data_IF_377336797045
#
_entry.id   IF_377336797045
#
_cell.length_a   1.000
_cell.length_b   1.000
_cell.length_c   1.000
_cell.angle_alpha   90.00
_cell.angle_beta   90.00
_cell.angle_gamma   90.00
#
_symmetry.space_group_name_H-M   'P 1'
#
loop_
_entity.id
_entity.type
_entity.pdbx_description
1 polymer ?
#
# COMPACT_ATOMS: atom_id res chain seq x y z
N UNK A 1 -3.37 17.84 -16.71
CA UNK A 1 -3.21 16.39 -17.06
C UNK A 1 -3.91 15.77 -16.00
N UNK A 2 -4.78 14.94 -15.99
CA UNK A 2 -5.36 14.20 -15.35
C UNK A 2 -4.63 13.05 -15.12
N UNK A 3 -3.87 12.12 -14.05
CA UNK A 3 -3.78 11.02 -13.94
C UNK A 3 -4.45 9.54 -14.13
N UNK A 4 -4.38 8.39 -14.79
CA UNK A 4 -4.73 7.38 -15.30
C UNK A 4 -5.72 6.85 -13.94
N UNK A 5 -6.92 6.48 -14.82
CA UNK A 5 -7.26 5.39 -13.36
C UNK A 5 -6.73 4.21 -13.19
N UNK A 6 -6.25 4.01 -11.92
CA UNK A 6 -5.49 2.64 -11.75
C UNK A 6 -6.51 1.68 -11.21
N UNK A 7 -6.72 0.48 -12.35
CA UNK A 7 -7.83 -0.46 -11.48
C UNK A 7 -7.05 -1.84 -12.55
N UNK A 8 -6.95 -2.90 -11.58
CA UNK A 8 -7.24 -4.36 -11.80
C UNK A 8 -8.14 -4.77 -12.74
N UNK A 9 -8.10 -5.10 -14.11
CA UNK A 9 -9.32 -5.11 -15.08
C UNK A 9 -9.63 -7.14 -14.23
N UNK A 10 -10.58 -7.08 -14.17
CA UNK A 10 -10.93 -8.30 -13.70
C UNK A 10 -10.75 -9.35 -14.89
N UNK A 11 -10.71 -10.70 -14.77
CA UNK A 11 -10.53 -11.41 -16.12
C UNK A 11 -12.02 -12.03 -16.38
N UNK A 12 -12.58 -12.47 -17.55
CA UNK A 12 -14.56 -12.71 -17.53
C UNK A 12 -14.85 -13.40 -16.68
N UNK A 13 -13.91 -14.33 -15.99
CA UNK A 13 -14.47 -15.26 -15.09
C UNK A 13 -13.53 -14.59 -13.83
N UNK A 14 -14.89 -14.05 -13.08
CA UNK A 14 -14.29 -13.54 -11.56
C UNK A 14 -14.31 -14.62 -10.38
N UNK A 15 -13.46 -15.60 -10.05
CA UNK A 15 -13.34 -16.49 -9.10
C UNK A 15 -13.84 -15.62 -7.50
N UNK A 16 -13.86 -14.38 -7.32
CA UNK A 16 -14.02 -13.70 -6.55
C UNK A 16 -15.75 -13.23 -6.10
N UNK A 17 -16.64 -13.21 -7.24
CA UNK A 17 -17.96 -13.06 -7.82
C UNK A 17 -18.27 -14.39 -6.99
N UNK A 18 -17.51 -15.73 -7.89
CA UNK A 18 -18.07 -16.71 -7.66
C UNK A 18 -18.25 -16.97 -5.60
N UNK A 19 -16.91 -16.94 -5.17
CA UNK A 19 -16.33 -16.83 -3.80
C UNK A 19 -17.47 -15.93 -2.87
N UNK A 20 -17.85 -14.55 -3.65
CA UNK A 20 -18.51 -13.77 -3.21
C UNK A 20 -20.01 -13.99 -2.83
N UNK A 21 -20.37 -14.89 -3.41
CA UNK A 21 -22.00 -16.01 -3.25
C UNK A 21 -22.06 -16.68 -2.41
N UNK A 22 -20.77 -16.59 -1.54
CA UNK A 22 -20.49 -17.84 -0.46
C UNK A 22 -20.45 -17.18 0.90
N UNK A 23 -20.13 -15.26 0.47
CA UNK A 23 -19.70 -14.90 2.03
C UNK A 23 -20.09 -13.57 1.77
N UNK A 24 -21.04 -12.95 2.40
CA UNK A 24 -21.54 -11.46 3.01
C UNK A 24 -20.51 -10.50 3.05
N UNK A 25 -19.81 -11.03 3.93
CA UNK A 25 -18.98 -9.80 4.34
C UNK A 25 -17.62 -9.96 2.92
N UNK A 26 -17.56 -10.79 2.45
CA UNK A 26 -16.65 -10.45 1.34
C UNK A 26 -17.44 -9.85 0.13
N UNK A 27 -18.32 -10.04 -0.16
CA UNK A 27 -19.13 -9.40 -1.07
C UNK A 27 -19.57 -7.93 -0.53
N UNK A 28 -19.60 -7.32 0.76
CA UNK A 28 -19.84 -5.87 0.92
C UNK A 28 -18.41 -5.52 1.15
N UNK A 29 -17.21 -6.12 1.47
CA UNK A 29 -16.01 -5.62 1.18
C UNK A 29 -15.72 -5.20 -0.36
N UNK A 30 -15.69 -6.30 -0.78
CA UNK A 30 -15.62 -6.30 -2.47
C UNK A 30 -16.38 -4.82 -3.03
N UNK A 31 -18.12 -4.53 -3.01
CA UNK A 31 -18.29 -3.68 -3.23
C UNK A 31 -17.63 -2.41 -3.19
N UNK A 32 -16.64 -2.22 -1.97
CA UNK A 32 -16.26 -0.94 -1.40
C UNK A 32 -14.84 -0.24 -2.45
N UNK A 33 -14.49 -1.48 -3.07
CA UNK A 33 -13.31 -1.41 -4.09
C UNK A 33 -13.37 -0.35 -5.21
N UNK A 34 -14.31 -0.24 -6.03
CA UNK A 34 -14.66 0.58 -7.03
C UNK A 34 -14.69 2.24 -6.50
N UNK A 35 -16.02 2.07 -5.54
CA UNK A 35 -16.17 3.50 -4.57
C UNK A 35 -14.75 3.92 -3.91
N UNK A 36 -14.13 3.23 -3.27
CA UNK A 36 -12.76 3.68 -2.90
C UNK A 36 -11.61 4.13 -3.76
N UNK A 37 -11.60 3.78 -5.24
CA UNK A 37 -10.54 3.92 -5.90
C UNK A 37 -10.87 5.42 -6.67
N UNK A 38 -12.62 5.54 -6.89
CA UNK A 38 -12.68 6.81 -7.17
C UNK A 38 -12.58 7.89 -6.53
N UNK A 39 -13.16 7.29 -5.25
CA UNK A 39 -12.86 8.83 -4.04
C UNK A 39 -11.11 9.10 -4.20
N UNK A 40 -10.19 8.25 -4.81
CA UNK A 40 -8.56 8.51 -4.77
C UNK A 40 -8.34 9.29 -6.10
N UNK A 41 -8.78 8.76 -7.44
CA UNK A 41 -9.01 9.57 -8.51
C UNK A 41 -9.26 10.99 -8.40
N UNK A 42 -10.28 11.36 -7.78
CA UNK A 42 -10.82 12.35 -7.47
C UNK A 42 -10.22 13.25 -6.22
N UNK A 43 -9.57 12.66 -5.45
CA UNK A 43 -8.30 13.53 -4.41
C UNK A 43 -7.08 13.62 -5.16
N UNK A 44 -6.80 12.98 -5.85
CA UNK A 44 -5.37 12.93 -6.40
C UNK A 44 -5.91 14.05 -7.54
N UNK A 45 -7.04 14.22 -8.46
CA UNK A 45 -7.09 15.22 -9.13
C UNK A 45 -7.15 16.74 -8.89
N UNK A 46 -7.43 17.15 -7.32
CA UNK A 46 -7.45 17.88 -6.97
C UNK A 46 -6.17 18.52 -6.03
N UNK A 47 -5.05 17.40 -5.90
CA UNK A 47 -4.15 17.36 -4.91
C UNK A 47 -2.86 17.62 -6.31
N UNK A 48 -3.11 17.21 -7.43
CA UNK A 48 -1.69 16.78 -8.47
C UNK A 48 -1.33 18.33 -8.89
N UNK A 49 -1.88 19.87 -8.72
CA UNK A 49 -1.83 21.23 -9.41
C UNK A 49 -1.29 22.11 -7.90
N UNK A 50 -2.12 21.16 -6.37
CA UNK A 50 -1.99 22.36 -5.57
C UNK A 50 -0.12 22.00 -5.32
N UNK A 51 -0.01 22.85 -3.88
CA UNK A 51 1.35 23.86 -3.42
C UNK A 51 1.33 22.41 -2.13
N UNK A 52 3.19 22.45 -2.00
CA UNK A 52 3.16 21.82 -0.68
C UNK A 52 4.13 20.66 -0.78
N UNK A 53 4.22 20.14 0.10
CA UNK A 53 4.79 18.64 0.51
C UNK A 53 4.11 17.35 -0.08
N UNK A 54 4.85 17.05 -0.56
CA UNK A 54 4.26 16.02 -1.38
C UNK A 54 4.42 14.51 -0.67
N UNK A 55 3.80 13.81 -0.55
CA UNK A 55 3.13 12.30 -0.41
C UNK A 55 3.15 11.54 -1.22
N UNK A 56 4.06 10.45 -2.12
CA UNK A 56 3.20 9.86 -2.89
C UNK A 56 3.07 8.18 -2.13
N UNK A 57 2.01 7.63 -2.29
CA UNK A 57 1.45 6.52 -1.48
C UNK A 57 1.42 5.29 -2.89
N UNK A 58 1.94 4.17 -2.72
CA UNK A 58 2.72 3.26 -3.83
C UNK A 58 1.65 1.90 -2.96
N UNK A 59 0.86 0.85 -3.56
CA UNK A 59 0.46 -0.41 -2.87
C UNK A 59 -0.68 -1.02 -3.73
N UNK A 60 -1.18 -1.45 -2.71
CA UNK A 60 -2.48 -2.48 -3.00
C UNK A 60 -3.86 -1.90 -2.05
N UNK A 61 -4.73 -3.20 -2.30
CA UNK A 61 -5.94 -2.70 -1.19
C UNK A 61 -5.52 -2.27 0.23
N UNK A 62 -4.71 -2.26 0.97
CA UNK A 62 -4.17 -1.92 1.97
C UNK A 62 -3.91 -0.37 1.94
N UNK A 63 -3.41 -0.27 1.18
CA UNK A 63 -2.63 1.49 0.96
C UNK A 63 -4.08 2.05 0.31
N UNK A 64 -5.08 1.20 -0.25
CA UNK A 64 -5.97 2.18 -0.89
C UNK A 64 -7.08 2.23 0.08
N UNK A 65 -6.96 1.30 1.32
CA UNK A 65 -7.84 1.95 2.35
C UNK A 65 -9.18 0.85 2.38
N UNK A 66 -8.56 0.13 1.56
CA UNK A 66 -10.08 -1.03 1.89
C UNK A 66 -9.75 -2.21 3.03
N UNK A 67 -11.60 -2.24 3.71
CA UNK A 67 -11.30 -2.90 5.09
C UNK A 67 -12.06 -1.59 5.87
N UNK A 68 -11.22 -0.47 6.16
CA UNK A 68 -11.88 0.77 6.63
C UNK A 68 -13.03 1.09 6.18
N UNK A 69 -13.73 1.89 7.33
CA UNK A 69 -15.36 2.08 7.14
C UNK A 69 -15.19 2.93 6.65
N UNK A 70 -14.44 4.17 6.46
CA UNK A 70 -14.25 5.38 5.36
C UNK A 70 -13.16 5.76 4.94
N UNK A 71 -12.88 6.86 3.75
CA UNK A 71 -11.28 6.27 3.03
C UNK A 71 -10.37 7.37 4.20
N UNK A 72 -11.17 8.51 5.30
CA UNK A 72 -10.78 9.08 6.34
C UNK A 72 -10.43 8.36 7.45
N UNK A 73 -10.71 7.02 7.78
CA UNK A 73 -10.05 6.15 8.82
C UNK A 73 -8.97 5.37 8.07
N UNK A 74 -8.70 5.40 6.97
CA UNK A 74 -8.03 4.62 6.34
C UNK A 74 -5.93 5.46 6.89
N UNK A 75 -5.14 4.47 7.03
CA UNK A 75 -4.00 5.01 7.65
C UNK A 75 -3.25 5.92 6.81
N UNK A 76 -3.19 5.96 5.61
CA UNK A 76 -3.10 7.04 4.55
C UNK A 76 -3.48 8.49 5.32
N UNK A 77 -4.94 8.42 5.59
CA UNK A 77 -5.87 9.73 6.14
C UNK A 77 -5.22 10.28 6.97
N UNK A 78 -5.18 9.13 7.95
CA UNK A 78 -4.55 9.69 9.72
C UNK A 78 -3.09 9.97 9.19
N UNK A 79 -2.45 9.40 8.64
CA UNK A 79 -0.39 10.14 8.39
C UNK A 79 -0.46 11.50 7.71
N UNK A 80 -1.38 11.15 6.60
CA UNK A 80 -2.08 12.82 6.36
C UNK A 80 -1.66 13.90 7.13
N UNK A 81 -2.97 13.51 8.61
CA UNK A 81 -3.43 14.81 9.02
C UNK A 81 -2.08 15.06 10.14
N UNK A 82 -1.60 14.12 10.58
CA UNK A 82 -0.97 14.03 11.62
C UNK A 82 0.98 14.80 10.53
N UNK A 83 1.16 14.78 9.49
CA UNK A 83 2.15 15.28 8.90
C UNK A 83 1.32 16.88 8.63
N UNK A 84 0.40 17.46 8.24
CA UNK A 84 -0.06 18.69 8.27
C UNK A 84 0.38 19.21 9.89
N UNK A 85 -0.07 18.60 11.04
CA UNK A 85 -0.14 18.97 12.34
C UNK A 85 1.17 19.32 12.70
N UNK A 86 2.04 17.88 12.64
CA UNK A 86 3.38 18.16 13.55
C UNK A 86 4.52 19.13 12.39
N UNK A 87 3.83 19.27 10.56
CA UNK A 87 4.82 20.19 10.38
C UNK A 87 4.52 21.82 9.82
N UNK A 88 3.08 22.12 10.39
CA UNK A 88 2.66 23.24 9.73
C UNK A 88 2.58 23.60 8.53
N UNK A 89 2.74 22.60 7.45
CA UNK A 89 2.60 22.61 6.49
C UNK A 89 1.31 22.02 5.69
N UNK A 90 0.84 22.57 4.46
CA UNK A 90 -0.17 22.19 3.62
C UNK A 90 0.33 20.57 2.95
N UNK A 91 0.16 19.78 3.50
CA UNK A 91 0.77 18.48 2.98
C UNK A 91 0.07 17.75 1.58
N UNK A 92 0.45 17.55 0.73
CA UNK A 92 -0.24 16.95 -0.17
C UNK A 92 -0.39 15.61 -0.47
N UNK A 93 -1.13 14.53 -0.61
CA UNK A 93 -1.14 13.40 -0.95
C UNK A 93 -1.67 13.13 -2.13
N UNK A 94 -0.84 12.34 -2.87
CA UNK A 94 -1.48 11.45 -4.25
C UNK A 94 -0.90 9.69 -3.84
N UNK A 95 -2.48 9.22 -3.92
CA UNK A 95 -2.15 7.95 -4.01
C UNK A 95 -2.41 6.82 -4.60
N UNK A 96 -1.17 6.64 -5.56
CA UNK A 96 -1.37 5.94 -6.45
C UNK A 96 -1.79 3.69 -6.22
N UNK A 97 -2.52 3.88 -5.60
CA UNK A 97 -2.37 2.21 -5.38
C UNK A 97 -3.75 1.85 -5.69
N UNK A 98 -3.89 0.57 -6.16
CA UNK A 98 -4.54 0.08 -6.74
C UNK A 98 -4.72 -1.76 -5.86
N UNK A 99 -6.17 -1.47 -6.01
CA UNK A 99 -6.44 -3.32 -5.28
C UNK A 99 -6.11 -4.28 -5.91
N UNK A 100 -5.37 -5.17 -5.25
CA UNK A 100 -4.72 -6.28 -5.78
C UNK A 100 -3.69 -6.29 -6.85
N UNK A 101 -2.73 -5.19 -6.48
CA UNK A 101 -2.03 -4.70 -7.32
C UNK A 101 -0.58 -5.46 -7.02
N UNK A 102 -0.27 -6.06 -7.84
CA UNK A 102 1.66 -6.33 -7.04
C UNK A 102 2.34 -6.08 -7.24
N UNK A 103 4.02 -6.50 -7.21
CA UNK A 103 5.20 -6.07 -7.55
C UNK A 103 5.18 -5.60 -9.03
N UNK A 104 5.22 -6.20 -9.72
CA UNK A 104 4.95 -5.74 -11.20
C UNK A 104 3.91 -4.53 -11.56
N UNK A 105 2.91 -4.24 -11.18
CA UNK A 105 1.66 -3.85 -10.89
C UNK A 105 2.50 -2.10 -10.76
N UNK A 106 3.27 -1.71 -9.31
CA UNK A 106 4.18 -0.80 -9.00
C UNK A 106 4.92 -0.32 -9.40
N UNK A 107 5.66 -1.82 -10.64
CA UNK A 107 6.85 -0.91 -11.46
C UNK A 107 6.49 -0.75 -12.63
N UNK A 108 5.33 -1.22 -13.49
CA UNK A 108 4.81 -1.04 -15.05
C UNK A 108 3.70 0.14 -14.97
N UNK A 109 3.22 0.67 -13.63
CA UNK A 109 2.18 1.68 -13.61
C UNK A 109 1.91 2.18 -12.85
N UNK A 110 1.93 2.07 -11.53
CA UNK A 110 2.59 3.25 -10.17
C UNK A 110 3.68 3.44 -10.30
N UNK A 111 4.98 3.61 -10.52
CA UNK A 111 6.21 4.34 -10.49
C UNK A 111 6.34 4.97 -11.72
N UNK A 112 5.94 4.70 -12.83
CA UNK A 112 6.02 5.11 -14.01
C UNK A 112 5.55 6.65 -13.85
N UNK A 113 4.29 7.00 -13.20
CA UNK A 113 3.67 8.08 -13.22
C UNK A 113 4.10 8.99 -12.63
N UNK A 114 5.36 9.02 -11.53
CA UNK A 114 6.21 9.87 -11.20
C UNK A 114 6.68 10.36 -12.27
N UNK A 115 7.64 10.10 -13.07
CA UNK A 115 7.98 10.46 -13.89
C UNK A 115 6.88 11.47 -15.04
N UNK A 116 5.91 10.53 -15.36
CA UNK A 116 5.23 10.97 -16.41
C UNK A 116 4.06 11.99 -16.15
N UNK A 117 3.94 12.64 -15.16
CA UNK A 117 3.36 13.79 -14.21
C UNK A 117 4.42 14.33 -13.61
N UNK A 118 6.05 14.55 -13.63
CA UNK A 118 6.66 15.15 -13.22
C UNK A 118 7.01 15.70 -11.50
N UNK A 119 6.36 14.31 -10.82
CA UNK A 119 5.65 13.96 -9.28
C UNK A 119 7.52 14.35 -8.60
N UNK A 120 7.68 15.59 -7.69
CA UNK A 120 8.48 15.59 -7.09
C UNK A 120 8.12 15.18 -4.96
N UNK A 121 7.53 13.94 -4.86
CA UNK A 121 7.63 13.77 -3.64
C UNK A 121 8.63 13.92 -2.48
N UNK A 122 8.11 14.78 -1.45
CA UNK A 122 9.55 14.31 -0.19
C UNK A 122 9.08 13.09 0.70
N UNK A 123 8.10 12.33 0.43
CA UNK A 123 8.03 11.28 0.98
C UNK A 123 6.96 9.79 -0.07
N UNK A 124 7.82 9.06 -0.44
CA UNK A 124 7.07 8.12 -0.76
C UNK A 124 6.89 6.58 0.06
N UNK A 125 5.93 6.06 -0.10
CA UNK A 125 5.37 4.72 1.18
C UNK A 125 4.62 3.93 0.13
N UNK A 126 5.19 2.44 0.64
CA UNK A 126 4.58 1.42 -0.45
C UNK A 126 4.06 0.54 0.74
N UNK A 127 2.76 -0.30 0.43
CA UNK A 127 2.78 -1.34 1.03
C UNK A 127 1.97 -2.39 0.20
N UNK A 128 2.91 -3.78 -0.37
CA UNK A 128 2.90 -4.35 -1.37
C UNK A 128 3.28 -5.81 -1.21
N UNK A 129 2.88 -6.73 -1.41
CA UNK A 129 3.42 -7.93 -1.49
C UNK A 129 2.55 -9.06 -1.51
N UNK A 130 1.64 -8.53 -0.82
CA UNK A 130 0.37 -9.63 -0.31
C UNK A 130 0.00 -9.98 -1.36
N UNK A 131 -0.55 -10.09 -2.84
CA UNK A 131 -1.07 -10.44 -3.81
C UNK A 131 -0.24 -11.13 -4.55
N UNK A 132 1.10 -10.70 -4.30
CA UNK A 132 2.05 -12.01 -5.05
C UNK A 132 2.34 -13.24 -4.21
N UNK A 133 2.21 -13.02 -3.31
CA UNK A 133 1.86 -14.22 -2.24
C UNK A 133 0.74 -15.35 -2.45
N UNK A 134 -0.19 -14.63 -2.67
CA UNK A 134 -1.30 -15.36 -3.24
C UNK A 134 -1.14 -16.14 -4.97
N UNK A 135 -0.50 -14.98 -5.90
CA UNK A 135 -0.47 -15.64 -7.40
C UNK A 135 0.94 -16.47 -7.52
N UNK A 136 1.89 -16.25 -6.92
CA UNK A 136 3.20 -16.43 -7.68
C UNK A 136 2.64 -18.07 -7.11
N UNK A 137 3.69 -18.89 -7.72
CA UNK A 137 4.33 -19.99 -6.83
C UNK A 137 5.25 -20.40 -7.57
N UNK A 138 6.21 -20.56 -6.28
CA UNK A 138 7.89 -20.88 -6.04
C UNK A 138 8.32 -19.93 -5.11
N UNK A 139 9.13 -20.07 -4.30
CA UNK A 139 10.18 -19.17 -4.15
C UNK A 139 11.05 -18.30 -4.64
N UNK A 140 11.94 -19.19 -5.35
CA UNK A 140 13.02 -18.30 -6.12
C UNK A 140 11.93 -17.13 -7.29
N UNK A 141 10.74 -17.37 -7.85
CA UNK A 141 10.20 -16.52 -8.78
C UNK A 141 9.76 -15.21 -7.58
N UNK A 142 8.73 -15.50 -6.91
CA UNK A 142 8.80 -14.59 -5.62
C UNK A 142 10.16 -13.68 -5.19
N UNK A 143 11.03 -14.37 -5.01
CA UNK A 143 11.92 -13.87 -5.23
C UNK A 143 12.45 -12.66 -5.72
N UNK A 144 12.93 -13.08 -6.96
CA UNK A 144 12.94 -12.23 -7.57
C UNK A 144 12.53 -11.38 -8.24
N UNK A 145 11.04 -11.45 -7.86
CA UNK A 145 10.21 -10.38 -8.16
C UNK A 145 10.46 -9.22 -7.13
N UNK A 146 10.64 -9.40 -6.11
CA UNK A 146 10.78 -8.21 -4.75
C UNK A 146 12.05 -8.04 -4.98
N UNK A 147 13.21 -8.66 -5.51
CA UNK A 147 14.59 -7.93 -6.13
C UNK A 147 14.49 -7.02 -7.35
N UNK A 148 13.39 -7.23 -8.13
CA UNK A 148 13.52 -6.68 -9.75
C UNK A 148 12.44 -5.64 -8.82
N UNK A 149 11.45 -5.16 -7.62
CA UNK A 149 11.11 -3.86 -6.87
C UNK A 149 11.93 -3.47 -6.52
N UNK A 150 12.20 -3.56 -5.30
CA UNK A 150 13.50 -3.78 -4.54
C UNK A 150 14.58 -2.71 -5.99
N UNK A 151 15.17 -2.89 -6.61
CA UNK A 151 15.87 -2.26 -7.70
C UNK A 151 14.99 -0.81 -8.21
N UNK A 152 14.10 -1.00 -8.32
CA UNK A 152 13.52 0.47 -9.16
C UNK A 152 12.50 0.97 -8.33
N UNK A 153 12.78 0.92 -6.92
CA UNK A 153 11.88 1.99 -5.50
C UNK A 153 13.10 3.29 -5.81
N UNK A 154 12.15 4.09 -5.39
CA UNK A 154 13.15 5.30 -5.71
C UNK A 154 13.51 5.17 -3.73
N UNK A 155 15.15 5.92 -3.19
CA UNK A 155 15.73 5.88 -2.54
C UNK A 155 14.74 7.07 -1.79
N UNK A 156 15.22 6.33 -0.17
CA UNK A 156 14.20 6.92 0.98
C UNK A 156 12.76 6.71 1.07
N UNK A 157 12.26 5.55 0.72
CA UNK A 157 11.30 4.83 -0.06
C UNK A 157 10.40 3.77 2.11
N UNK A 158 9.81 4.26 1.87
CA UNK A 158 9.10 3.29 3.29
C UNK A 158 8.11 2.39 2.49
N UNK A 159 8.58 1.57 2.98
CA UNK A 159 8.63 -0.14 2.78
C UNK A 159 7.95 -0.92 3.74
N UNK A 160 6.61 -1.42 3.04
CA UNK A 160 5.94 -2.10 4.89
C UNK A 160 6.52 -3.88 4.86
N UNK A 161 6.84 -4.20 5.99
CA UNK A 161 7.66 -5.39 5.75
C UNK A 161 6.84 -6.27 5.56
N UNK A 162 7.16 -7.72 4.67
CA UNK A 162 6.34 -9.20 4.92
C UNK A 162 6.40 -9.95 5.93
N UNK A 163 5.68 -10.30 6.86
CA UNK A 163 6.12 -11.30 8.04
C UNK A 163 6.92 -12.50 7.39
N UNK A 164 7.65 -12.45 8.28
CA UNK A 164 8.26 -13.93 7.80
C UNK A 164 7.07 -15.32 8.27
N UNK A 165 7.19 -16.41 7.92
CA UNK A 165 6.64 -17.53 7.89
C UNK A 165 7.65 -18.66 8.53
N UNK A 166 7.83 -19.69 9.51
CA UNK A 166 7.89 -20.92 10.06
C UNK A 166 8.51 -21.17 8.48
N UNK A 167 9.76 -21.74 8.52
CA UNK A 167 10.67 -22.02 7.73
C UNK A 167 11.04 -21.24 6.53
N UNK A 168 11.56 -21.39 5.45
CA UNK A 168 12.09 -20.92 3.78
C UNK A 168 11.14 -20.55 2.86
N UNK A 169 9.49 -20.18 2.92
CA UNK A 169 8.57 -20.19 2.42
C UNK A 169 8.25 -18.77 1.67
N UNK A 170 7.49 -18.34 0.89
CA UNK A 170 7.10 -17.66 -0.25
C UNK A 170 7.31 -16.02 0.77
N UNK A 171 6.66 -15.72 1.58
CA UNK A 171 6.78 -14.85 2.80
C UNK A 171 8.20 -14.90 3.18
N UNK A 172 8.77 -15.91 4.01
CA UNK A 172 10.21 -15.49 3.76
C UNK A 172 11.23 -15.30 2.90
N UNK A 173 11.09 -15.78 1.65
CA UNK A 173 11.95 -15.29 0.67
C UNK A 173 11.91 -13.81 0.50
N UNK A 174 10.47 -13.10 0.53
CA UNK A 174 10.14 -11.94 0.24
C UNK A 174 11.01 -10.91 1.50
N UNK A 175 11.06 -11.66 2.71
CA UNK A 175 11.28 -10.71 3.48
C UNK A 175 12.35 -10.85 3.74
N UNK A 176 13.28 -11.99 3.18
CA UNK A 176 15.03 -11.99 2.94
C UNK A 176 15.20 -10.96 2.36
N UNK A 177 14.67 -10.82 0.92
CA UNK A 177 15.06 -10.26 0.27
C UNK A 177 14.52 -8.40 0.42
N UNK A 178 13.43 -8.00 1.26
CA UNK A 178 13.58 -7.04 1.73
C UNK A 178 14.90 -6.45 2.54
N UNK A 179 15.10 -7.13 3.96
CA UNK A 179 16.14 -6.95 5.05
C UNK A 179 17.36 -6.77 4.12
N UNK A 180 17.65 -7.77 2.91
CA UNK A 180 19.13 -7.78 2.54
C UNK A 180 19.72 -6.73 2.05
N UNK A 181 18.22 -6.29 1.02
CA UNK A 181 18.91 -4.99 -0.22
C UNK A 181 18.19 -3.57 0.71
N UNK A 182 17.73 -3.42 1.38
CA UNK A 182 17.19 -2.11 1.76
C UNK A 182 18.25 -1.00 2.37
N UNK A 183 19.35 -1.79 2.97
CA UNK A 183 20.42 -0.72 3.43
C UNK A 183 21.21 -0.31 2.20
N UNK A 184 21.76 -0.63 1.02
CA UNK A 184 22.15 -0.60 -0.03
C UNK A 184 21.76 -0.03 -0.82
N UNK A 185 20.69 0.36 -0.75
CA UNK A 185 19.24 0.62 -1.99
C UNK A 185 18.50 2.08 -0.82
N UNK A 186 19.14 2.25 0.46
CA UNK A 186 18.33 3.08 1.65
C UNK A 186 17.03 3.10 1.27
N UNK A 187 16.34 1.99 1.04
CA UNK A 187 15.08 1.84 1.58
C UNK A 187 14.54 1.56 3.20
N UNK A 188 13.42 2.16 3.73
CA UNK A 188 13.09 2.40 5.37
C UNK A 188 12.21 1.40 5.16
N UNK A 189 12.40 0.16 5.96
CA UNK A 189 11.58 -0.92 6.00
C UNK A 189 10.78 -0.35 7.80
N UNK A 190 9.34 -0.65 7.40
CA UNK A 190 8.10 -0.22 8.74
C UNK A 190 7.75 -1.60 9.13
N UNK A 191 7.09 -2.14 9.85
CA UNK A 191 5.80 -3.32 10.28
C UNK A 191 4.66 -2.66 10.20
N UNK A 192 3.99 -2.65 8.95
CA UNK A 192 2.56 -2.15 8.89
C UNK A 192 1.49 -3.07 10.16
N UNK A 193 1.70 -4.62 9.97
CA UNK A 193 1.68 -5.58 10.02
C UNK A 193 1.39 -5.66 11.98
N UNK A 194 2.25 -4.58 12.77
CA UNK A 194 2.37 -4.79 14.14
C UNK A 194 1.62 -4.15 14.73
N UNK A 195 0.55 -4.84 14.82
CA UNK A 195 -0.59 -4.92 15.97
C UNK A 195 -0.34 -6.13 17.28
N UNK A 196 -1.17 -5.52 18.45
CA UNK A 196 -1.43 -6.65 19.65
C UNK A 196 -1.87 -7.84 19.50
N UNK A 197 -3.12 -7.99 18.41
CA UNK A 197 -3.32 -8.98 18.17
C UNK A 197 -4.05 -9.06 16.80
N UNK A 198 -4.49 -10.40 16.59
CA UNK A 198 -5.03 -10.20 15.20
C UNK A 198 -6.54 -10.30 15.19
N UNK A 199 -7.42 -10.73 16.34
CA UNK A 199 -8.57 -10.16 17.29
C UNK A 199 -9.09 -9.17 16.76
N UNK A 200 -10.10 -8.92 16.28
CA UNK A 200 -11.02 -7.34 15.96
C UNK A 200 -10.09 -6.57 14.68
N UNK A 201 -9.13 -7.00 14.41
CA UNK A 201 -8.30 -6.34 13.73
C UNK A 201 -8.63 -6.29 12.09
N UNK A 202 -9.23 -7.49 11.93
CA UNK A 202 -10.04 -7.71 10.44
C UNK A 202 -11.54 -7.25 9.84
N UNK A 203 -11.77 -7.01 8.78
CA UNK A 203 -12.91 -6.13 8.62
C UNK A 203 -13.92 -7.70 8.30
N UNK A 204 -15.32 -7.39 7.49
CA UNK A 204 -15.90 -8.11 7.81
C UNK A 204 -15.79 -9.76 6.30
N UNK A 205 -14.93 -9.50 5.47
CA UNK A 205 -14.13 -10.11 4.38
C UNK A 205 -13.08 -11.29 5.51
N UNK A 206 -12.52 -11.20 6.29
CA UNK A 206 -11.75 -11.16 7.41
C UNK A 206 -10.10 -11.44 6.94
N UNK A 207 -10.06 -10.40 5.83
CA UNK A 207 -8.90 -10.40 5.19
C UNK A 207 -8.11 -8.83 5.15
N UNK A 208 -8.66 -8.14 4.98
CA UNK A 208 -8.78 -6.78 5.12
C UNK A 208 -8.87 -6.11 6.46
N UNK A 209 -7.67 -5.17 6.34
CA UNK A 209 -7.87 -4.41 7.79
C UNK A 209 -8.49 -3.80 8.21
N UNK A 210 -9.50 -3.22 9.20
CA UNK A 210 -10.32 -2.79 9.65
C UNK A 210 -9.76 -1.41 9.93
N UNK A 211 -10.59 -0.46 10.86
CA UNK A 211 -10.46 1.22 11.50
C UNK A 211 -9.51 0.96 12.44
N UNK A 212 -9.44 0.39 13.25
CA UNK A 212 -8.35 -0.26 14.27
C UNK A 212 -7.17 -0.44 13.94
N UNK A 213 -6.97 -1.77 13.11
CA UNK A 213 -5.97 -2.22 11.89
C UNK A 213 -5.33 -0.53 11.80
N UNK A 214 -6.02 -0.30 10.78
CA UNK A 214 -5.56 1.10 9.68
C UNK A 214 -4.94 1.97 10.63
N UNK A 215 -5.18 1.98 12.24
CA UNK A 215 -4.88 3.42 13.36
C UNK A 215 -3.57 2.66 13.46
N UNK A 216 -3.12 1.50 13.93
CA UNK A 216 -1.72 0.22 13.86
C UNK A 216 -0.90 0.86 12.97
N UNK A 217 -1.48 0.69 11.83
CA UNK A 217 -0.44 0.64 10.35
C UNK A 217 0.16 2.24 10.40
N UNK A 218 -1.16 2.90 10.73
CA UNK A 218 -0.70 4.88 10.47
C UNK A 218 0.02 5.16 12.11
N UNK A 219 0.29 4.14 13.17
CA UNK A 219 1.31 3.99 14.13
C UNK A 219 2.57 3.70 13.83
N UNK A 220 3.01 2.64 13.25
CA UNK A 220 3.98 1.82 12.77
C UNK A 220 4.53 2.63 12.01
N UNK A 221 3.70 3.22 10.74
CA UNK A 221 4.46 4.54 9.80
C UNK A 221 4.57 5.68 10.37
N UNK A 222 4.03 5.91 11.28
CA UNK A 222 4.58 7.12 12.20
C UNK A 222 5.96 7.52 12.99
N UNK A 223 5.78 5.91 13.71
CA UNK A 223 6.79 5.44 14.56
C UNK A 223 8.13 5.70 13.80
N UNK A 224 7.84 4.78 12.65
CA UNK A 224 9.63 5.10 11.52
C UNK A 224 9.92 6.40 10.76
N UNK A 225 9.23 7.28 10.45
CA UNK A 225 9.11 8.58 10.03
C UNK A 225 9.86 9.25 11.60
N UNK A 226 9.85 8.92 12.37
CA UNK A 226 9.99 9.66 13.56
C UNK A 226 11.46 9.23 13.52
N UNK A 227 11.99 7.14 13.63
CA UNK A 227 12.97 6.88 14.33
C UNK A 227 14.10 6.82 13.24
N UNK A 228 13.87 7.41 11.41
CA UNK A 228 14.87 8.12 10.97
C UNK A 228 14.89 9.27 10.97
N UNK A 229 14.13 10.12 11.55
CA UNK A 229 14.33 11.66 11.69
C UNK A 229 13.79 12.43 10.26
N UNK A 230 12.40 11.74 9.85
CA UNK A 230 11.99 12.69 8.90
C UNK A 230 11.10 13.87 9.73
N UNK A 231 10.81 13.13 10.71
CA UNK A 231 9.69 14.14 11.54
C UNK A 231 10.29 14.38 12.60
#
# INVERSE_FOLDING_TARGET
MELPALRRHKKRIDLSQIAGRLSEGVALVNSTVEPRAMYWDDYNKGNLHSEGPLWIALGDSVTQGIGSSLPSTSYASLVLERLKQRTKQKWRLINLSMSGARFSDVINSQLPLLEDYQLKPKLITAIIGSNDIMWRRGTSAIAKDAEELMRVLPTGTYLSRISRSNGRGRRTAIADTFENLAPARDIKLFNAWNWPTAEGMWAQDKFHPNDDAHSYIADNLWSSLHATNFI
#
